data_IF_660386793243
#
_entry.id   IF_660386793243
#
_cell.length_a   1.000
_cell.length_b   1.000
_cell.length_c   1.000
_cell.angle_alpha   90.00
_cell.angle_beta   90.00
_cell.angle_gamma   90.00
#
_symmetry.space_group_name_H-M   'P 1'
#
loop_
_entity.id
_entity.type
_entity.pdbx_description
1 polymer ?
#
# COMPACT_ATOMS: atom_id res chain seq x y z
N UNK A 1 -7.10 -11.72 1.90
CA UNK A 1 -8.48 -11.44 1.38
C UNK A 1 -7.87 -10.25 -0.02
N UNK A 2 -7.31 -10.32 -1.47
CA UNK A 2 -6.72 -9.77 -2.36
C UNK A 2 -7.83 -8.58 -2.29
N UNK A 3 -7.48 -7.28 -2.83
CA UNK A 3 -7.62 -5.95 -2.86
C UNK A 3 -8.44 -6.83 -4.54
N UNK A 4 -9.73 -5.66 -4.76
CA UNK A 4 -10.08 -6.18 -6.31
C UNK A 4 -9.03 -5.34 -7.22
N UNK A 5 -9.14 -5.48 -8.05
CA UNK A 5 -8.54 -5.23 -9.10
C UNK A 5 -8.63 -3.46 -9.34
N UNK A 6 -9.95 -3.33 -9.07
CA UNK A 6 -10.42 -1.76 -9.61
C UNK A 6 -9.71 -0.92 -8.47
N UNK A 7 -9.52 -1.53 -7.24
CA UNK A 7 -9.08 -1.12 -5.55
C UNK A 7 -7.83 -0.95 -5.99
N UNK A 8 -7.17 -1.84 -6.25
CA UNK A 8 -5.55 -1.94 -6.67
C UNK A 8 -5.29 -0.54 -7.33
N UNK A 9 -5.87 -1.02 -8.85
CA UNK A 9 -5.34 0.23 -9.77
C UNK A 9 -5.96 1.69 -9.78
N UNK A 10 -6.35 2.06 -8.58
CA UNK A 10 -6.73 3.22 -8.11
C UNK A 10 -5.47 3.64 -6.96
N UNK A 11 -5.56 2.65 -6.72
CA UNK A 11 -4.01 2.65 -5.32
C UNK A 11 -2.64 3.18 -6.36
N UNK A 12 -2.63 2.22 -7.35
CA UNK A 12 -1.46 2.71 -7.87
C UNK A 12 -1.34 3.96 -8.53
N UNK A 13 -2.57 4.72 -9.00
CA UNK A 13 -2.37 5.53 -9.68
C UNK A 13 -2.29 6.99 -8.73
N UNK A 14 -3.11 6.63 -7.67
CA UNK A 14 -2.99 7.35 -6.32
C UNK A 14 -1.26 7.56 -6.20
N UNK A 15 -1.04 6.49 -6.19
CA UNK A 15 0.84 6.51 -5.62
C UNK A 15 1.66 7.28 -6.98
N UNK A 16 1.07 6.75 -8.44
CA UNK A 16 1.87 7.65 -9.12
C UNK A 16 1.49 9.37 -9.18
N UNK A 17 0.33 9.84 -9.21
CA UNK A 17 0.43 11.79 -8.59
C UNK A 17 0.75 11.47 -7.14
N UNK A 18 0.86 11.03 -6.61
CA UNK A 18 1.61 11.19 -5.02
C UNK A 18 3.19 11.26 -4.92
N UNK A 19 3.58 10.55 -5.97
CA UNK A 19 5.02 10.75 -6.64
C UNK A 19 5.16 12.06 -7.24
N UNK A 20 4.67 12.69 -8.23
CA UNK A 20 4.54 13.70 -8.79
C UNK A 20 4.26 14.89 -8.37
N UNK A 21 3.46 14.84 -7.03
CA UNK A 21 2.85 16.04 -5.74
C UNK A 21 4.40 15.71 -5.35
N UNK A 22 4.64 15.29 -4.67
CA UNK A 22 6.43 15.16 -3.91
C UNK A 22 7.58 15.50 -4.54
N UNK A 23 7.46 15.29 -5.97
CA UNK A 23 8.75 15.92 -6.34
C UNK A 23 8.27 17.28 -6.83
N UNK A 24 7.05 18.26 -7.11
CA UNK A 24 6.73 19.07 -7.11
C UNK A 24 7.29 19.95 -5.42
N UNK A 25 6.78 19.12 -4.92
CA UNK A 25 6.40 19.76 -3.65
C UNK A 25 8.24 19.73 -2.88
N UNK A 26 8.88 18.89 -3.43
CA UNK A 26 10.45 19.35 -2.66
C UNK A 26 11.52 20.10 -3.01
N UNK A 27 10.67 21.40 -4.16
CA UNK A 27 11.40 22.22 -5.17
C UNK A 27 10.31 23.27 -4.24
N UNK A 28 9.33 23.02 -3.67
CA UNK A 28 8.81 24.37 -3.32
C UNK A 28 8.36 24.79 -2.23
N UNK A 29 8.03 23.32 -1.51
CA UNK A 29 7.23 23.25 -0.31
C UNK A 29 7.88 23.01 0.76
N UNK A 30 7.64 23.36 2.19
CA UNK A 30 8.57 22.75 3.29
C UNK A 30 8.80 21.58 3.52
N UNK A 31 9.78 21.41 4.28
CA UNK A 31 10.46 19.69 4.58
C UNK A 31 8.75 18.96 5.31
N UNK A 32 8.56 19.93 6.39
CA UNK A 32 7.28 19.52 6.99
C UNK A 32 5.77 18.62 5.98
N UNK A 33 5.92 19.45 4.92
CA UNK A 33 4.90 19.08 3.70
C UNK A 33 5.25 18.40 2.78
N UNK A 34 6.77 18.22 2.66
CA UNK A 34 7.47 17.08 1.94
C UNK A 34 7.14 15.63 2.68
N UNK A 35 7.38 15.51 3.82
CA UNK A 35 7.78 14.50 4.78
C UNK A 35 6.09 13.78 5.15
N UNK A 36 5.14 14.54 4.83
CA UNK A 36 3.31 14.46 5.30
C UNK A 36 3.01 13.65 3.49
N UNK A 37 3.22 14.29 2.64
CA UNK A 37 3.34 13.50 1.20
C UNK A 37 4.07 12.30 1.25
N UNK A 38 5.01 12.40 1.60
CA UNK A 38 5.65 10.75 1.72
C UNK A 38 5.49 9.76 2.39
N UNK A 39 4.96 10.35 3.72
CA UNK A 39 4.03 9.53 4.61
C UNK A 39 2.47 8.29 3.79
N UNK A 40 2.00 9.94 3.41
CA UNK A 40 1.06 9.16 2.48
C UNK A 40 1.33 8.01 1.65
N UNK A 41 2.47 8.79 0.94
CA UNK A 41 2.87 7.46 -0.45
C UNK A 41 3.16 6.38 0.30
N UNK A 42 3.85 6.19 1.52
CA UNK A 42 4.28 4.91 2.33
C UNK A 42 2.77 3.91 3.06
N UNK A 43 1.81 5.18 2.89
CA UNK A 43 0.40 4.71 3.86
C UNK A 43 -0.04 3.97 3.20
N UNK A 44 -0.11 4.08 1.42
CA UNK A 44 -1.22 3.87 0.05
C UNK A 44 -0.16 1.98 0.02
N UNK A 45 1.24 2.25 -0.46
CA UNK A 45 2.17 1.40 -0.54
C UNK A 45 2.01 0.18 0.66
N UNK A 46 1.88 0.25 1.88
CA UNK A 46 1.56 -0.23 2.79
C UNK A 46 0.33 -1.48 2.94
N UNK A 47 -0.71 -0.87 2.42
CA UNK A 47 -1.81 -0.98 1.95
C UNK A 47 -1.51 -2.21 0.68
N UNK A 48 -1.41 -2.04 -0.09
CA UNK A 48 -0.99 -2.95 -0.96
C UNK A 48 -0.24 -3.97 -0.53
N UNK A 49 0.57 -3.84 0.19
CA UNK A 49 1.79 -4.78 0.44
C UNK A 49 0.88 -5.71 1.37
N UNK A 50 0.48 -5.13 2.64
CA UNK A 50 0.06 -5.50 3.49
C UNK A 50 -1.25 -6.97 2.90
N UNK A 51 -1.90 -6.11 1.91
CA UNK A 51 -2.99 -7.16 1.33
C UNK A 51 -2.23 -8.31 0.71
N UNK A 52 -1.52 -8.06 0.27
CA UNK A 52 -0.74 -9.03 -0.46
C UNK A 52 -0.12 -9.99 0.38
N UNK A 53 0.38 -9.51 1.49
CA UNK A 53 1.67 -10.66 2.31
C UNK A 53 0.23 -11.36 2.80
N UNK A 54 -0.82 -10.77 3.51
CA UNK A 54 -2.09 -11.91 4.28
C UNK A 54 -2.91 -12.79 3.45
N UNK A 55 -2.50 -12.51 2.24
CA UNK A 55 -3.24 -13.17 0.88
C UNK A 55 -2.30 -14.50 0.93
N UNK A 56 -0.87 -14.60 1.00
CA UNK A 56 0.19 -15.39 1.13
C UNK A 56 0.39 -16.21 1.75
N UNK A 57 -0.01 -15.67 3.39
CA UNK A 57 0.17 -16.36 4.37
C UNK A 57 -1.00 -16.87 4.78
N UNK A 58 -2.68 -16.87 4.15
CA UNK A 58 -3.63 -17.57 4.15
C UNK A 58 -3.16 -19.29 3.01
N UNK A 59 -2.79 -18.19 2.00
CA UNK A 59 -2.90 -19.51 1.42
C UNK A 59 -1.38 -20.46 1.50
N UNK A 60 -0.31 -20.21 2.32
CA UNK A 60 0.63 -20.87 3.40
C UNK A 60 -0.45 -22.30 4.23
N UNK A 61 -1.27 -21.41 5.22
CA UNK A 61 -1.84 -21.74 6.27
C UNK A 61 -2.92 -23.11 5.89
N UNK A 62 -3.90 -22.88 4.27
CA UNK A 62 -4.58 -23.86 3.80
C UNK A 62 -3.41 -25.09 3.29
N UNK A 63 -2.61 -24.64 2.51
CA UNK A 63 -1.70 -25.31 1.91
C UNK A 63 -0.70 -26.23 3.37
N UNK A 64 -0.85 -25.80 4.04
CA UNK A 64 0.35 -26.80 5.66
C UNK A 64 -1.29 -27.58 6.43
N UNK A 65 -2.81 -26.94 6.09
CA UNK A 65 -3.63 -27.90 6.64
C UNK A 65 -4.05 -27.16 8.16
N UNK A 66 -3.77 -26.25 8.58
CA UNK A 66 -4.20 -25.25 9.54
C UNK A 66 -5.62 -24.76 8.91
N UNK A 67 -6.19 -25.16 9.88
CA UNK A 67 -7.71 -24.51 10.01
C UNK A 67 -7.45 -23.47 10.70
N UNK A 68 -7.45 -22.23 10.32
CA UNK A 68 -6.96 -20.49 9.83
C UNK A 68 -7.55 -19.81 11.65
N UNK A 69 -7.60 -20.80 12.74
CA UNK A 69 -8.11 -20.48 14.06
C UNK A 69 -6.79 -19.16 14.73
N UNK A 70 -6.35 -18.62 13.96
CA UNK A 70 -5.38 -17.56 14.34
C UNK A 70 -6.26 -16.22 14.96
N UNK A 71 -7.28 -16.11 13.58
CA UNK A 71 -7.45 -14.92 14.02
C UNK A 71 -9.16 -14.86 14.00
#
# INVERSE_FOLDING_TARGET
MALSIKVQESLEEAQSYLRTALHHAARSEKPATNKQIADTLLAIDNVIKYETITDNLEQKLKDSGFKGNFF
#
